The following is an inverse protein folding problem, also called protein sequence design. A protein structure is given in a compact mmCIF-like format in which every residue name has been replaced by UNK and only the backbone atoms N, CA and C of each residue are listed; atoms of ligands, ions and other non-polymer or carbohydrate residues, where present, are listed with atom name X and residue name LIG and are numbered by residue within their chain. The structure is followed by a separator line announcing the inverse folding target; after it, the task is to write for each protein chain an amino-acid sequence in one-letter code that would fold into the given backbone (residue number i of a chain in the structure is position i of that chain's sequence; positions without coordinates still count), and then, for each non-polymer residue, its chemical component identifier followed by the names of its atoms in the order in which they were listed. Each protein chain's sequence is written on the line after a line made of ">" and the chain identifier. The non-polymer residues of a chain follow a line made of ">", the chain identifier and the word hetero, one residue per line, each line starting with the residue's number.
data_IF_697196538918
#
_entry.id   IF_697196538918
#
_cell.length_a   1.000
_cell.length_b   1.000
_cell.length_c   1.000
_cell.angle_alpha   90.00
_cell.angle_beta   90.00
_cell.angle_gamma   90.00
#
_symmetry.space_group_name_H-M   'P 1'
#
loop_
_entity.id
_entity.type
_entity.pdbx_description
1 polymer ?
#
# COMPACT_ATOMS: atom_id res chain seq x y z
N UNK A 1 -20.15 4.26 -2.75
CA UNK A 1 -20.48 5.54 -2.48
C UNK A 1 -21.76 5.71 -2.56
N UNK A 2 -22.94 6.71 -1.60
CA UNK A 2 -23.21 7.40 -1.47
C UNK A 2 -22.47 8.91 -3.16
N UNK A 3 -22.97 9.28 -4.01
CA UNK A 3 -22.20 10.48 -4.27
C UNK A 3 -22.76 11.61 -3.50
N UNK A 4 -23.05 11.58 -2.86
CA UNK A 4 -23.24 13.01 -1.50
C UNK A 4 -22.63 12.92 -0.26
N UNK A 5 -21.84 11.92 -0.12
CA UNK A 5 -21.43 11.99 1.33
C UNK A 5 -20.14 12.52 1.02
N UNK A 6 -19.58 13.75 2.06
CA UNK A 6 -18.42 14.21 2.38
C UNK A 6 -17.69 13.45 3.13
N UNK A 7 -16.19 13.67 3.18
CA UNK A 7 -14.81 12.81 3.17
C UNK A 7 -15.12 12.90 4.75
N UNK A 8 -15.33 14.15 5.64
CA UNK A 8 -15.94 14.12 6.97
C UNK A 8 -16.72 13.33 7.57
N UNK A 9 -17.77 13.21 6.72
CA UNK A 9 -18.99 11.84 7.05
C UNK A 9 -18.89 10.95 7.04
N UNK A 10 -17.82 10.73 6.20
CA UNK A 10 -17.54 9.15 5.69
C UNK A 10 -16.39 8.90 7.01
N UNK A 11 -15.71 9.86 7.10
CA UNK A 11 -14.59 9.05 8.95
C UNK A 11 -15.50 9.10 9.65
N UNK A 12 -16.07 9.85 10.04
CA UNK A 12 -16.98 9.86 11.29
C UNK A 12 -17.90 8.70 11.04
N UNK A 13 -18.84 8.06 10.10
CA UNK A 13 -19.26 6.81 10.13
C UNK A 13 -18.25 5.91 10.56
N UNK A 14 -17.28 5.83 9.48
CA UNK A 14 -16.47 4.77 10.31
C UNK A 14 -15.67 4.84 11.31
N UNK A 15 -15.79 5.95 12.20
CA UNK A 15 -14.94 5.91 13.62
C UNK A 15 -15.55 5.57 14.16
N UNK A 16 -17.58 5.83 14.07
CA UNK A 16 -18.40 5.53 15.06
C UNK A 16 -18.37 4.19 15.43
N UNK A 17 -17.73 3.15 13.96
CA UNK A 17 -18.34 1.46 14.23
C UNK A 17 -17.18 1.58 15.40
N UNK A 18 -16.24 1.91 15.58
CA UNK A 18 -15.07 1.62 16.67
C UNK A 18 -14.87 2.17 17.70
N UNK A 19 -14.61 1.16 18.91
CA UNK A 19 -14.40 1.76 20.41
C UNK A 19 -13.13 2.34 20.67
N UNK A 20 -12.45 2.58 20.09
CA UNK A 20 -11.15 3.19 20.19
C UNK A 20 -10.51 3.49 18.91
N UNK A 21 -11.37 4.35 17.88
CA UNK A 21 -10.51 4.85 16.73
C UNK A 21 -9.53 5.98 16.60
N UNK A 22 -8.73 5.66 15.73
CA UNK A 22 -7.91 6.88 15.13
C UNK A 22 -8.67 8.38 15.22
N UNK A 23 -8.55 9.40 16.34
CA UNK A 23 -8.83 10.71 15.60
C UNK A 23 -8.69 10.84 13.71
N UNK A 24 -9.59 10.94 13.05
CA UNK A 24 -9.87 10.93 11.68
C UNK A 24 -9.13 12.55 11.07
N UNK A 25 -9.21 13.30 12.47
CA UNK A 25 -8.55 14.54 11.50
C UNK A 25 -7.49 15.18 11.43
N UNK A 26 -6.79 13.73 12.69
CA UNK A 26 -5.05 13.73 12.22
C UNK A 26 -4.88 12.97 11.08
N UNK A 27 -5.65 11.68 11.21
CA UNK A 27 -5.02 11.72 10.47
C UNK A 27 -5.23 11.79 8.79
N UNK A 28 -6.47 12.73 8.29
CA UNK A 28 -6.48 13.46 7.19
C UNK A 28 -4.99 14.31 6.78
N UNK A 29 -4.77 15.01 8.29
CA UNK A 29 -3.62 16.05 8.33
C UNK A 29 -2.31 15.20 7.56
N UNK A 30 -2.03 14.05 8.60
CA UNK A 30 -1.00 13.70 8.08
C UNK A 30 -0.95 12.57 6.85
N UNK A 31 -1.99 12.55 6.02
CA UNK A 31 -1.96 12.25 4.80
C UNK A 31 -2.22 13.52 3.60
N UNK A 32 -2.46 14.49 3.94
CA UNK A 32 -2.45 16.01 3.35
C UNK A 32 -3.61 16.01 2.45
N UNK A 33 -4.67 15.55 3.24
CA UNK A 33 -5.99 16.31 2.64
C UNK A 33 -7.12 16.63 3.51
N UNK A 34 -6.87 16.73 4.56
CA UNK A 34 -7.26 17.45 5.94
C UNK A 34 -8.23 18.78 5.53
N UNK A 35 -7.75 19.59 3.88
CA UNK A 35 -8.49 20.92 3.62
C UNK A 35 -9.37 20.25 2.67
N UNK A 36 -9.77 18.75 2.07
CA UNK A 36 -10.81 18.22 1.80
C UNK A 36 -11.85 17.65 2.55
N UNK A 37 -11.64 17.86 3.67
CA UNK A 37 -12.48 17.05 4.68
C UNK A 37 -14.41 17.59 4.08
N UNK A 38 -14.12 18.82 3.94
CA UNK A 38 -15.85 19.06 3.48
C UNK A 38 -16.38 19.10 2.23
N UNK A 39 -15.44 18.62 1.35
CA UNK A 39 -15.61 18.20 -0.05
C UNK A 39 -16.10 16.88 -0.26
N UNK A 40 -16.68 16.83 -1.14
CA UNK A 40 -17.62 15.30 -1.25
C UNK A 40 -16.70 14.16 -2.20
N UNK A 41 -16.61 13.21 -1.67
CA UNK A 41 -15.79 11.90 -1.78
C UNK A 41 -15.91 11.93 -3.52
N UNK A 42 -16.72 12.61 -4.28
CA UNK A 42 -16.95 12.09 -5.64
C UNK A 42 -16.30 13.00 -6.63
N UNK A 43 -15.87 14.61 -5.94
CA UNK A 43 -15.13 15.40 -6.15
C UNK A 43 -13.27 15.32 -6.02
N UNK A 44 -12.94 14.51 -5.05
CA UNK A 44 -11.55 14.01 -5.21
C UNK A 44 -10.90 13.51 -5.98
N UNK A 45 -9.98 14.23 -6.38
CA UNK A 45 -8.67 13.74 -7.55
C UNK A 45 -8.48 11.94 -7.22
N UNK A 46 -8.20 10.99 -8.06
CA UNK A 46 -7.47 9.60 -7.84
C UNK A 46 -6.75 9.37 -6.47
N UNK A 47 -5.90 10.56 -6.94
CA UNK A 47 -4.91 9.82 -5.44
C UNK A 47 -5.18 10.99 -3.78
N UNK A 48 -6.06 11.72 -3.75
CA UNK A 48 -6.84 11.90 -2.97
C UNK A 48 -8.24 11.20 -2.71
N UNK A 49 -8.81 10.40 -3.23
CA UNK A 49 -9.48 9.33 -3.00
C UNK A 49 -8.50 8.21 -2.60
N UNK A 50 -7.39 7.75 -2.78
CA UNK A 50 -6.50 7.08 -2.29
C UNK A 50 -6.31 7.19 -0.76
N UNK A 51 -5.55 8.24 -0.93
CA UNK A 51 -4.94 8.83 0.36
C UNK A 51 -6.20 8.52 1.36
N UNK A 52 -7.80 9.05 1.32
CA UNK A 52 -8.86 8.50 2.21
C UNK A 52 -8.89 7.64 2.16
N UNK A 53 -8.49 6.24 1.38
CA UNK A 53 -9.20 5.06 1.44
C UNK A 53 -8.29 4.39 2.84
N UNK A 54 -6.97 4.80 2.95
CA UNK A 54 -5.70 4.34 3.84
C UNK A 54 -6.45 5.32 5.05
N UNK A 55 -6.82 6.21 5.10
CA UNK A 55 -7.17 6.71 6.22
C UNK A 55 -8.17 6.09 6.85
N UNK A 56 -9.17 5.92 6.04
CA UNK A 56 -10.84 4.82 6.69
C UNK A 56 -9.94 3.81 6.97
N UNK A 57 -8.61 2.76 6.17
CA UNK A 57 -7.97 1.90 6.74
C UNK A 57 -7.34 1.74 8.06
N UNK A 58 -7.20 2.85 8.33
CA UNK A 58 -6.12 3.50 9.76
C UNK A 58 -6.97 3.87 10.77
N UNK A 59 -8.57 4.41 10.87
CA UNK A 59 -9.31 4.69 11.47
C UNK A 59 -9.39 3.56 12.33
N UNK A 60 -9.73 2.66 12.44
CA UNK A 60 -10.25 1.24 13.48
C UNK A 60 -8.51 1.45 14.17
N UNK A 61 -7.42 1.61 14.11
CA UNK A 61 -6.24 1.48 14.50
C UNK A 61 -5.65 -0.18 14.27
N UNK A 62 -5.72 -0.61 13.60
CA UNK A 62 -5.53 -2.42 13.27
C UNK A 62 -4.17 -2.67 13.61
N UNK A 63 -3.64 -3.82 13.91
CA UNK A 63 -2.35 -4.53 13.92
C UNK A 63 -1.99 -4.85 11.93
N UNK A 64 -2.55 -4.84 11.37
CA UNK A 64 -2.68 -5.57 10.27
C UNK A 64 -3.17 -5.07 9.27
N UNK A 65 -2.92 -4.22 8.14
CA UNK A 65 -3.52 -3.58 6.87
C UNK A 65 -3.56 -4.59 5.75
N UNK A 66 -4.27 -4.54 4.62
CA UNK A 66 -4.10 -5.14 3.40
C UNK A 66 -3.98 -4.13 2.14
N UNK A 67 -2.88 -3.62 1.83
CA UNK A 67 -3.50 -2.73 0.69
C UNK A 67 -2.89 -3.53 -0.76
N UNK A 68 -4.06 -3.31 -1.68
CA UNK A 68 -3.67 -3.40 -3.01
C UNK A 68 -3.86 -2.32 -4.18
N UNK A 69 -2.32 -2.32 -4.51
CA UNK A 69 -2.21 -1.40 -5.79
C UNK A 69 -2.24 0.07 -5.28
N UNK A 70 -1.76 0.62 -4.12
CA UNK A 70 -1.83 1.43 -3.18
C UNK A 70 -1.45 2.70 -3.72
N UNK A 71 -0.68 2.47 -5.02
CA UNK A 71 -0.30 3.90 -5.28
C UNK A 71 -0.62 4.21 -6.69
N UNK A 72 -1.22 3.71 -7.33
CA UNK A 72 -1.90 3.33 -8.50
C UNK A 72 -2.80 4.74 -8.98
N UNK A 73 -2.05 5.34 -9.22
CA UNK A 73 -2.62 6.96 -9.97
C UNK A 73 -2.20 7.87 -8.84
N UNK A 74 -1.18 7.38 -8.32
CA UNK A 74 -0.13 8.87 -7.61
C UNK A 74 0.59 9.50 -8.60
N UNK A 75 0.84 10.82 -8.75
CA UNK A 75 2.03 11.15 -9.22
C UNK A 75 3.57 10.51 -8.31
N UNK A 76 4.63 10.77 -8.71
CA UNK A 76 5.39 10.18 -8.10
C UNK A 76 6.12 11.31 -6.68
N UNK A 77 5.71 12.42 -6.67
CA UNK A 77 5.64 13.20 -5.25
C UNK A 77 4.58 12.74 -4.23
N UNK A 78 3.74 12.32 -4.30
CA UNK A 78 2.12 12.06 -3.78
C UNK A 78 2.79 10.22 -2.78
N UNK A 79 3.55 9.82 -4.16
CA UNK A 79 3.42 7.82 -3.82
C UNK A 79 4.80 7.86 -2.93
N UNK A 80 5.82 9.38 -3.09
CA UNK A 80 6.72 9.18 -1.93
C UNK A 80 5.96 9.72 -0.84
N UNK A 81 5.15 10.54 -0.57
CA UNK A 81 5.29 10.89 0.80
C UNK A 81 4.11 9.57 1.13
N UNK A 82 3.26 9.36 0.41
CA UNK A 82 2.48 8.03 1.08
C UNK A 82 3.85 7.02 1.79
N UNK A 83 4.66 6.49 0.63
CA UNK A 83 5.75 5.92 1.52
C UNK A 83 6.19 5.98 2.58
N UNK A 84 6.16 7.09 3.04
CA UNK A 84 7.15 8.02 4.27
C UNK A 84 5.75 7.62 5.80
N UNK A 85 4.71 7.83 5.09
CA UNK A 85 3.67 7.34 6.32
C UNK A 85 3.88 6.44 6.37
N UNK A 86 3.48 5.23 5.44
CA UNK A 86 3.53 3.70 5.32
C UNK A 86 4.73 3.56 6.91
N UNK A 87 5.83 3.35 6.10
CA UNK A 87 7.29 2.87 6.84
C UNK A 87 7.11 3.86 8.56
N UNK A 88 7.24 5.00 8.54
CA UNK A 88 6.38 5.58 10.05
C UNK A 88 5.91 4.63 10.87
N UNK A 89 4.19 3.99 10.15
CA UNK A 89 3.45 3.81 10.89
C UNK A 89 4.03 2.09 10.85
N UNK A 90 5.30 1.52 10.22
CA UNK A 90 5.27 0.22 10.19
C UNK A 90 6.24 0.04 11.38
N UNK A 91 7.45 1.33 11.19
CA UNK A 91 8.10 1.34 12.88
C UNK A 91 7.45 1.17 14.03
N UNK A 92 6.00 2.11 13.87
CA UNK A 92 5.21 1.97 15.51
C UNK A 92 4.25 0.36 15.66
N UNK A 93 4.54 -0.25 14.51
CA UNK A 93 4.21 -1.78 14.63
C UNK A 93 2.70 -2.17 13.81
N UNK A 94 2.90 -1.25 13.02
CA UNK A 94 1.81 -1.99 11.84
C UNK A 94 2.22 -3.02 10.89
N UNK A 95 1.34 -3.96 10.90
CA UNK A 95 2.00 -5.16 9.92
C UNK A 95 1.41 -4.45 8.72
N UNK A 96 2.12 -4.38 7.84
CA UNK A 96 1.26 -3.99 5.84
C UNK A 96 1.50 -5.46 4.99
N UNK A 97 0.49 -5.48 4.50
CA UNK A 97 0.27 -6.50 3.41
C UNK A 97 0.27 -6.11 2.45
N UNK A 98 0.83 -5.47 1.71
CA UNK A 98 0.85 -4.75 0.23
C UNK A 98 0.83 -5.99 -1.47
N UNK A 99 0.00 -5.99 -1.68
CA UNK A 99 0.27 -6.00 -3.32
C UNK A 99 0.30 -4.46 -3.92
N UNK A 100 1.77 -4.87 -5.09
CA UNK A 100 2.01 -4.33 -6.43
C UNK A 100 2.95 -4.60 -7.42
N UNK A 101 2.64 -3.76 -8.24
CA UNK A 101 3.22 -3.61 -9.62
C UNK A 101 4.65 -2.68 -10.23
N UNK A 102 4.94 -1.70 -9.53
CA UNK A 102 5.64 -1.09 -9.31
C UNK A 102 7.15 -1.28 -7.93
N UNK A 103 8.18 -1.82 -8.67
CA UNK A 103 9.19 -2.43 -8.33
C UNK A 103 9.81 -1.73 -7.09
N UNK A 104 10.10 -0.07 -7.36
CA UNK A 104 10.30 0.75 -6.24
C UNK A 104 9.71 1.03 -4.98
N UNK A 105 8.30 0.47 -5.29
CA UNK A 105 7.98 1.19 -4.09
C UNK A 105 7.79 -0.47 -3.37
N UNK A 106 8.10 -1.89 -3.77
CA UNK A 106 7.96 -2.78 -3.16
C UNK A 106 9.68 -2.41 -2.76
N UNK A 107 10.55 -2.55 -3.14
CA UNK A 107 11.86 -2.16 -2.96
C UNK A 107 11.95 -1.32 -1.38
N UNK A 108 11.20 0.19 -1.46
CA UNK A 108 11.39 1.03 -0.49
C UNK A 108 10.28 0.38 1.08
N UNK A 109 9.47 -0.46 0.68
CA UNK A 109 8.11 -0.47 1.96
C UNK A 109 8.06 -2.06 2.48
N UNK A 110 9.13 -3.01 1.54
CA UNK A 110 8.86 -4.68 2.26
C UNK A 110 10.32 -4.68 2.57
N UNK A 111 9.59 -5.44 4.04
CA UNK A 111 10.47 -6.24 4.55
C UNK A 111 11.16 -7.72 3.71
N UNK A 112 10.03 -8.33 3.50
CA UNK A 112 9.93 -9.21 2.78
C UNK A 112 9.05 -9.81 1.40
N UNK A 113 9.06 -10.46 0.66
CA UNK A 113 8.35 -10.51 -0.60
C UNK A 113 7.99 -12.10 -1.06
N UNK A 114 7.02 -11.84 -1.81
CA UNK A 114 6.44 -13.04 -2.59
C UNK A 114 6.23 -12.81 -3.73
N UNK A 115 6.66 -13.53 -4.66
CA UNK A 115 7.10 -13.62 -6.34
C UNK A 115 5.82 -14.21 -6.58
N UNK A 116 4.60 -14.34 -6.98
CA UNK A 116 3.57 -15.31 -7.69
C UNK A 116 3.25 -15.41 -9.28
N UNK A 117 3.63 -16.56 -9.63
CA UNK A 117 3.39 -16.77 -10.88
C UNK A 117 2.14 -17.74 -11.14
N UNK A 118 1.07 -17.57 -11.67
CA UNK A 118 0.10 -18.19 -12.35
C UNK A 118 -0.51 -18.81 -11.03
N UNK A 119 -0.30 -17.79 -10.42
CA UNK A 119 -0.93 -18.28 -8.94
C UNK A 119 -0.18 -19.63 -7.77
N UNK A 120 0.94 -19.88 -8.26
CA UNK A 120 1.81 -20.33 -7.17
C UNK A 120 3.14 -19.26 -7.30
N UNK A 121 3.79 -19.14 -5.99
CA UNK A 121 4.82 -18.52 -4.98
C UNK A 121 5.65 -19.56 -5.96
N UNK A 122 6.64 -18.35 -6.65
CA UNK A 122 8.03 -18.94 -7.22
C UNK A 122 8.86 -18.27 -6.18
N UNK A 123 9.35 -17.09 -5.79
CA UNK A 123 10.00 -16.81 -4.51
C UNK A 123 9.18 -16.02 -3.48
N UNK A 124 10.14 -15.98 -2.09
CA UNK A 124 9.90 -15.97 -1.37
C UNK A 124 11.01 -15.82 -0.57
N UNK A 125 11.03 -14.71 -0.13
CA UNK A 125 12.20 -13.72 0.88
C UNK A 125 12.48 -12.38 0.91
N UNK A 126 14.22 -11.78 1.35
CA UNK A 126 13.99 -10.32 0.34
C UNK A 126 14.25 -10.08 -0.52
N UNK A 127 14.39 -8.56 -1.27
CA UNK A 127 14.56 -8.02 -2.26
C UNK A 127 16.33 -8.36 -2.28
N UNK A 128 16.85 -8.37 -1.73
CA UNK A 128 18.56 -8.28 -1.63
C UNK A 128 18.34 -10.02 -2.29
N UNK A 129 17.98 -10.93 -1.64
CA UNK A 129 18.03 -12.56 -1.90
C UNK A 129 17.50 -12.85 -3.29
N UNK A 130 16.06 -12.34 -3.76
CA UNK A 130 15.38 -12.08 -5.04
C UNK A 130 16.60 -11.60 -5.77
N UNK A 131 17.63 -10.98 -6.06
CA UNK A 131 18.61 -10.09 -6.89
C UNK A 131 19.61 -11.26 -7.27
N UNK A 132 19.85 -11.66 -5.45
CA UNK A 132 21.44 -12.99 -5.36
C UNK A 132 20.88 -13.90 -6.28
N UNK A 133 19.74 -14.22 -6.06
CA UNK A 133 18.88 -15.54 -6.69
C UNK A 133 19.09 -15.37 -8.46
N UNK A 134 18.88 -14.66 -8.42
CA UNK A 134 18.83 -13.90 -10.15
C UNK A 134 20.14 -13.97 -10.95
N UNK A 135 19.98 -13.70 -12.06
CA UNK A 135 21.30 -13.46 -13.13
C UNK A 135 21.76 -11.91 -12.81
N UNK A 136 20.46 -11.03 -13.10
CA UNK A 136 20.49 -9.78 -12.88
C UNK A 136 21.13 -8.84 -11.11
N UNK A 137 21.24 -7.96 -11.53
CA UNK A 137 21.64 -6.82 -10.47
C UNK A 137 20.74 -5.45 -10.03
N UNK A 138 19.85 -5.79 -10.72
CA UNK A 138 18.56 -4.67 -9.83
C UNK A 138 17.30 -5.91 -10.16
N UNK A 139 16.41 -5.40 -9.02
CA UNK A 139 15.12 -6.28 -8.81
C UNK A 139 14.32 -5.96 -9.70
N UNK A 140 14.00 -5.23 -10.53
CA UNK A 140 13.39 -5.24 -11.58
C UNK A 140 13.57 -6.35 -12.72
N UNK A 141 14.54 -5.81 -13.32
CA UNK A 141 15.46 -7.09 -13.85
C UNK A 141 14.96 -8.90 -13.47
N UNK A 142 15.11 -8.81 -12.36
CA UNK A 142 15.44 -10.06 -11.34
C UNK A 142 14.16 -10.57 -11.02
N UNK A 143 13.08 -9.61 -10.66
CA UNK A 143 11.52 -9.84 -10.73
C UNK A 143 10.61 -10.34 -12.43
N UNK A 144 11.13 -9.48 -13.18
CA UNK A 144 10.83 -10.38 -14.70
C UNK A 144 11.42 -11.68 -15.30
N UNK A 145 12.54 -11.71 -14.66
CA UNK A 145 13.43 -13.42 -14.84
C UNK A 145 12.20 -14.20 -14.00
N UNK A 146 12.19 -13.98 -12.56
CA UNK A 146 11.26 -14.99 -12.17
C UNK A 146 9.61 -15.57 -12.65
N UNK A 147 8.98 -14.22 -13.19
CA UNK A 147 8.19 -13.82 -13.42
C UNK A 147 7.99 -14.32 -14.98
N UNK A 148 8.58 -14.05 -15.85
CA UNK A 148 8.84 -14.75 -17.23
C UNK A 148 8.96 -15.95 -17.80
N UNK A 149 10.32 -16.82 -17.81
CA UNK A 149 10.58 -17.88 -17.94
C UNK A 149 11.99 -18.46 -17.22
N UNK A 150 12.26 -17.57 -16.24
CA UNK A 150 13.84 -18.15 -15.74
C UNK A 150 13.95 -19.57 -15.05
N UNK A 151 12.48 -19.61 -14.35
CA UNK A 151 12.71 -20.66 -13.37
C UNK A 151 11.56 -21.91 -14.11
N UNK A 152 12.66 -22.85 -14.32
CA UNK A 152 12.01 -23.94 -15.18
C UNK A 152 10.88 -24.56 -13.58
N UNK A 153 10.02 -25.28 -14.34
CA UNK A 153 8.90 -25.82 -13.30
C UNK A 153 9.24 -27.20 -12.56
N UNK A 154 10.78 -27.23 -12.02
CA UNK A 154 10.99 -28.35 -11.61
C UNK A 154 11.89 -28.15 -9.97
N UNK A 155 11.59 -26.97 -9.46
CA UNK A 155 12.01 -26.97 -8.35
C UNK A 155 11.01 -26.64 -7.49
N UNK A 156 10.61 -27.91 -6.56
CA UNK A 156 9.59 -28.36 -5.71
C UNK A 156 10.23 -27.34 -4.52
N UNK A 157 9.41 -25.92 -4.00
CA UNK A 157 9.29 -25.83 -2.39
C UNK A 157 8.42 -26.55 -1.88
#
# INVERSE_FOLDING_TARGET
>A
YQDKVTVSELCEVTQSLYKNAADYGELLKQFGIFDKAKSMVKELSGGQRQKLFIVLALIPQPKVVFLDELTTGLDAKARREVWKILSDLKEKGLTIFLTSHFMDEVEALCDTICILKKGKAVFYGTVEEAIAGSPYDKFEDAYLWYSDEGVSENENI
#
